data_IF_291899088270
#
_entry.id   IF_291899088270
#
_cell.length_a   1.000
_cell.length_b   1.000
_cell.length_c   1.000
_cell.angle_alpha   90.00
_cell.angle_beta   90.00
_cell.angle_gamma   90.00
#
_symmetry.space_group_name_H-M   'P 1'
#
loop_
_entity.id
_entity.type
_entity.pdbx_description
1 polymer ?
#
# COMPACT_ATOMS: atom_id res chain seq x y z
N UNK A 1 5.25 29.52 0.17
CA UNK A 1 5.35 29.68 -1.62
C UNK A 1 4.54 27.78 -2.10
N UNK A 2 4.07 27.86 -2.39
CA UNK A 2 3.21 26.55 -2.50
C UNK A 2 3.92 25.34 -3.39
N UNK A 3 4.16 24.65 -2.87
CA UNK A 3 4.65 23.41 -3.41
C UNK A 3 3.10 22.26 -3.75
N UNK A 4 2.11 22.67 -4.86
CA UNK A 4 1.18 21.94 -5.04
C UNK A 4 1.90 20.56 -5.74
N UNK A 5 1.85 19.51 -4.84
CA UNK A 5 2.46 17.96 -5.69
C UNK A 5 1.18 17.90 -6.34
N UNK A 6 1.23 17.02 -7.60
CA UNK A 6 0.41 16.76 -9.03
C UNK A 6 -0.88 15.89 -7.96
N UNK A 7 -1.97 16.26 -8.36
CA UNK A 7 -3.36 15.63 -8.08
C UNK A 7 -3.80 14.43 -9.00
N UNK A 8 -2.96 12.81 -8.55
CA UNK A 8 -3.66 11.93 -8.87
C UNK A 8 -4.64 11.50 -8.50
N UNK A 9 -5.92 11.94 -8.50
CA UNK A 9 -7.33 11.70 -8.53
C UNK A 9 -7.85 10.71 -7.14
N UNK A 10 -7.82 11.58 -6.11
CA UNK A 10 -8.52 11.14 -5.13
C UNK A 10 -9.73 10.97 -5.28
N UNK A 11 -11.11 9.84 -4.75
CA UNK A 11 -12.27 9.97 -5.07
C UNK A 11 -12.88 11.18 -4.89
N UNK A 12 -14.21 11.74 -5.28
CA UNK A 12 -14.92 12.68 -4.78
C UNK A 12 -16.42 11.93 -5.19
N UNK A 13 -16.86 11.31 -4.26
CA UNK A 13 -18.38 10.59 -4.75
C UNK A 13 -19.91 12.01 -4.23
N UNK A 14 -20.25 12.67 -5.11
CA UNK A 14 -20.93 13.76 -4.93
C UNK A 14 -22.20 13.44 -5.69
N UNK A 15 -23.33 13.18 -4.49
CA UNK A 15 -24.81 13.37 -5.12
C UNK A 15 -25.66 14.54 -5.14
N UNK A 16 -25.60 14.84 -6.31
CA UNK A 16 -26.04 16.07 -6.90
C UNK A 16 -27.88 15.40 -6.89
N UNK A 17 -28.81 15.95 -6.50
CA UNK A 17 -30.13 16.17 -6.23
C UNK A 17 -30.82 17.48 -5.66
N UNK A 18 -30.60 18.35 -6.46
CA UNK A 18 -31.45 20.27 -6.24
C UNK A 18 -31.75 20.30 -7.57
N UNK A 19 -33.04 20.22 -7.97
CA UNK A 19 -33.67 21.26 -8.73
C UNK A 19 -33.84 22.72 -8.77
N UNK A 20 -33.46 23.93 -8.86
CA UNK A 20 -33.81 24.99 -8.99
C UNK A 20 -33.26 25.81 -9.38
N UNK A 21 -33.76 26.49 -10.39
CA UNK A 21 -32.51 27.21 -11.70
C UNK A 21 -31.56 28.74 -11.44
N UNK A 22 -30.63 28.56 -12.11
CA UNK A 22 -29.65 29.49 -12.47
C UNK A 22 -28.53 28.81 -11.35
N UNK A 23 -27.38 27.87 -12.25
CA UNK A 23 -25.91 27.97 -12.15
C UNK A 23 -25.45 28.26 -14.05
N UNK A 24 -24.98 29.37 -14.44
CA UNK A 24 -23.52 29.24 -15.05
C UNK A 24 -22.82 27.60 -15.27
N UNK A 25 -22.71 27.68 -16.42
CA UNK A 25 -21.52 25.60 -16.91
C UNK A 25 -20.46 26.39 -16.93
N UNK A 26 -19.77 26.16 -16.50
CA UNK A 26 -17.98 26.28 -16.91
C UNK A 26 -17.64 25.16 -18.29
N UNK A 27 -17.24 25.63 -19.29
CA UNK A 27 -16.71 24.53 -19.84
C UNK A 27 -15.74 24.70 -20.04
N UNK A 28 -14.33 23.59 -20.04
CA UNK A 28 -13.35 23.89 -20.15
C UNK A 28 -12.92 22.93 -21.48
N UNK A 29 -11.93 23.68 -22.48
CA UNK A 29 -12.01 23.26 -23.82
C UNK A 29 -10.28 23.57 -24.02
N UNK A 30 -9.23 22.79 -24.27
CA UNK A 30 -7.80 22.79 -24.51
C UNK A 30 -7.54 23.72 -24.87
N UNK A 31 -7.79 24.51 -25.80
CA UNK A 31 -7.13 25.42 -26.91
C UNK A 31 -8.00 26.72 -26.96
N UNK A 32 -6.93 27.79 -26.72
CA UNK A 32 -7.67 29.38 -25.97
C UNK A 32 -7.97 30.07 -24.89
N UNK A 33 -7.12 30.85 -24.24
CA UNK A 33 -7.13 31.31 -22.89
C UNK A 33 -7.84 32.60 -23.14
N UNK A 34 -9.23 32.31 -23.44
CA UNK A 34 -10.50 33.21 -23.26
C UNK A 34 -11.65 32.96 -23.03
N UNK A 35 -12.30 33.50 -22.00
CA UNK A 35 -13.87 32.82 -21.56
C UNK A 35 -14.87 33.59 -22.56
N UNK A 36 -15.65 32.96 -22.83
CA UNK A 36 -16.58 33.51 -23.72
C UNK A 36 -17.98 32.70 -23.20
N UNK A 37 -18.88 33.50 -22.91
CA UNK A 37 -19.86 32.68 -22.74
C UNK A 37 -21.36 32.34 -24.28
N UNK A 38 -21.13 31.37 -24.77
CA UNK A 38 -22.33 30.76 -25.70
C UNK A 38 -22.72 29.71 -25.18
N UNK A 39 -24.37 29.92 -25.22
CA UNK A 39 -25.41 28.99 -25.26
C UNK A 39 -25.45 27.52 -26.03
N UNK A 40 -25.03 26.69 -25.46
CA UNK A 40 -25.59 25.21 -26.10
C UNK A 40 -26.82 25.03 -25.29
N UNK A 41 -28.20 25.05 -26.38
CA UNK A 41 -29.42 24.02 -26.41
C UNK A 41 -28.96 22.68 -25.72
N UNK A 42 -29.38 22.21 -25.19
CA UNK A 42 -29.39 20.85 -24.80
C UNK A 42 -31.17 20.86 -24.54
N UNK A 43 -31.71 20.61 -25.52
CA UNK A 43 -33.25 19.69 -25.85
C UNK A 43 -32.37 18.30 -25.23
N UNK A 44 -32.71 18.27 -23.96
CA UNK A 44 -32.31 16.44 -23.50
C UNK A 44 -32.84 16.12 -22.36
N UNK A 45 -33.75 15.49 -22.50
CA UNK A 45 -35.23 14.59 -21.31
C UNK A 45 -34.72 14.81 -20.15
N UNK A 46 -35.59 15.33 -18.93
CA UNK A 46 -35.59 15.28 -17.38
C UNK A 46 -35.68 14.06 -17.09
N UNK A 47 -34.67 13.63 -16.99
CA UNK A 47 -34.65 12.11 -16.57
C UNK A 47 -34.98 12.53 -14.87
N UNK A 48 -35.47 12.03 -14.07
CA UNK A 48 -36.29 12.77 -12.34
C UNK A 48 -35.95 11.92 -11.73
N UNK A 49 -35.15 11.04 -11.51
CA UNK A 49 -34.64 9.67 -10.57
C UNK A 49 -33.49 10.58 -10.11
N UNK A 50 -33.22 9.64 -8.97
CA UNK A 50 -32.05 9.93 -7.86
C UNK A 50 -30.59 9.58 -9.22
N UNK A 51 -30.15 10.28 -9.03
CA UNK A 51 -28.99 10.29 -9.88
C UNK A 51 -27.19 9.86 -8.46
N UNK A 52 -26.46 9.15 -9.15
CA UNK A 52 -25.42 9.46 -8.51
C UNK A 52 -24.29 9.23 -8.94
N UNK A 53 -23.19 10.29 -8.66
CA UNK A 53 -21.92 11.35 -9.69
C UNK A 53 -21.03 10.06 -8.91
N UNK A 54 -19.99 9.48 -9.46
CA UNK A 54 -18.62 9.07 -8.49
C UNK A 54 -17.34 9.23 -9.43
N UNK A 55 -17.00 10.32 -9.03
CA UNK A 55 -15.45 10.74 -9.24
C UNK A 55 -14.51 9.84 -9.02
N UNK A 56 -14.04 9.15 -10.07
CA UNK A 56 -12.34 8.18 -9.50
C UNK A 56 -12.96 6.80 -9.52
N UNK A 57 -12.47 6.06 -10.33
CA UNK A 57 -12.89 5.25 -11.24
C UNK A 57 -11.85 3.72 -10.61
N UNK A 58 -11.52 4.20 -9.30
CA UNK A 58 -10.40 3.06 -8.64
C UNK A 58 -11.80 1.81 -8.13
N UNK A 59 -10.74 0.68 -7.33
CA UNK A 59 -11.48 -0.12 -7.04
C UNK A 59 -12.49 0.26 -6.17
N UNK A 60 -12.49 0.98 -5.20
CA UNK A 60 -13.32 1.41 -4.03
C UNK A 60 -14.95 2.68 -5.21
N UNK A 61 -14.65 3.05 -5.81
CA UNK A 61 -15.26 3.99 -6.75
C UNK A 61 -16.25 2.88 -7.30
N UNK A 62 -15.56 2.19 -8.66
CA UNK A 62 -16.35 0.65 -9.06
C UNK A 62 -17.21 0.31 -8.11
N UNK A 63 -16.79 -0.50 -6.76
CA UNK A 63 -17.14 -1.26 -6.04
C UNK A 63 -18.79 -0.83 -5.40
N UNK A 64 -18.33 0.88 -4.69
CA UNK A 64 -19.77 1.94 -4.57
C UNK A 64 -20.88 1.50 -5.53
N UNK A 65 -20.40 1.89 -6.91
CA UNK A 65 -20.87 1.83 -7.80
C UNK A 65 -22.15 0.84 -8.44
N UNK A 66 -21.34 -0.39 -8.52
CA UNK A 66 -22.06 -1.62 -8.50
C UNK A 66 -22.60 -2.08 -7.41
N UNK A 67 -22.51 -1.81 -6.03
CA UNK A 67 -23.47 -1.75 -4.86
C UNK A 67 -24.56 -0.99 -4.67
N UNK A 68 -24.08 0.14 -4.73
CA UNK A 68 -25.68 1.07 -5.04
C UNK A 68 -26.36 0.76 -5.62
N UNK A 69 -26.17 -0.03 -7.22
CA UNK A 69 -27.13 -0.38 -8.11
C UNK A 69 -27.39 -1.76 -7.25
N UNK A 70 -26.62 -2.71 -6.89
CA UNK A 70 -27.53 -4.02 -6.53
C UNK A 70 -28.60 -3.22 -5.49
N UNK A 71 -28.49 -2.35 -4.45
CA UNK A 71 -29.66 -1.67 -3.49
C UNK A 71 -30.18 -1.22 -4.16
N UNK A 72 -30.47 -0.45 -5.18
CA UNK A 72 -30.91 0.68 -5.57
C UNK A 72 -31.21 0.44 -7.30
N UNK A 73 -31.53 -0.44 -7.87
CA UNK A 73 -31.44 -1.04 -8.98
C UNK A 73 -31.98 0.08 -10.05
N UNK A 74 -32.91 1.19 -9.53
CA UNK A 74 -33.51 2.78 -10.36
C UNK A 74 -32.15 3.77 -10.16
N UNK A 75 -31.53 3.82 -9.49
CA UNK A 75 -30.48 4.61 -9.03
C UNK A 75 -29.54 4.81 -10.88
N UNK A 76 -29.50 6.24 -10.88
CA UNK A 76 -28.65 6.38 -12.10
C UNK A 76 -27.12 6.40 -11.68
N UNK A 77 -26.19 5.65 -12.19
CA UNK A 77 -24.93 5.77 -11.70
C UNK A 77 -24.14 6.35 -12.83
N UNK A 78 -23.02 7.96 -12.35
CA UNK A 78 -22.38 7.93 -13.44
C UNK A 78 -20.78 7.97 -12.99
N UNK A 79 -19.78 7.28 -13.57
CA UNK A 79 -18.77 7.08 -13.22
C UNK A 79 -17.77 7.61 -14.33
N UNK A 80 -16.95 8.66 -13.64
CA UNK A 80 -16.03 9.86 -14.32
C UNK A 80 -14.50 9.32 -13.24
N UNK A 81 -13.77 8.93 -14.69
CA UNK A 81 -12.70 8.19 -14.25
C UNK A 81 -11.48 8.96 -15.33
N UNK A 82 -10.66 10.29 -14.72
CA UNK A 82 -9.15 10.46 -15.79
C UNK A 82 -8.54 9.58 -16.83
N UNK A 83 -8.34 8.31 -16.04
CA UNK A 83 -7.60 7.14 -16.78
C UNK A 83 -8.55 6.03 -17.60
N UNK A 84 -8.02 5.21 -17.59
CA UNK A 84 -8.84 3.28 -17.43
C UNK A 84 -9.19 2.95 -16.38
N UNK A 85 -10.68 3.07 -15.87
CA UNK A 85 -11.44 1.95 -15.16
C UNK A 85 -10.19 0.96 -14.38
N UNK A 86 -10.19 0.84 -13.07
CA UNK A 86 -9.61 -0.52 -12.64
C UNK A 86 -8.09 -1.00 -12.62
N UNK A 87 -7.69 0.61 -13.17
CA UNK A 87 -6.31 0.24 -14.18
C UNK A 87 -5.17 0.14 -13.00
N UNK A 88 -4.80 0.61 -11.65
CA UNK A 88 -4.27 -0.23 -10.60
C UNK A 88 -4.79 -1.54 -10.29
N UNK A 89 -5.92 -2.06 -9.80
CA UNK A 89 -6.32 -3.29 -9.34
C UNK A 89 -5.50 -4.31 -11.10
N UNK A 90 -5.49 -4.41 -12.27
CA UNK A 90 -5.13 -5.03 -13.20
C UNK A 90 -3.79 -5.17 -13.53
N UNK A 91 -3.09 -3.96 -12.61
CA UNK A 91 -1.49 -4.05 -12.75
C UNK A 91 -0.82 -4.91 -11.19
N UNK A 92 -1.84 -4.85 -10.46
CA UNK A 92 -1.61 -5.08 -9.00
C UNK A 92 -1.17 -6.69 -9.01
N UNK A 93 -0.04 -6.66 -7.77
CA UNK A 93 0.25 -8.49 -8.36
C UNK A 93 1.40 -8.75 -9.09
N UNK A 94 1.96 -8.02 -9.89
CA UNK A 94 2.47 -8.58 -11.03
C UNK A 94 1.68 -8.63 -12.15
N UNK A 95 -0.12 -7.69 -12.55
CA UNK A 95 -0.70 -7.84 -13.50
C UNK A 95 -1.83 -8.80 -12.83
N UNK A 96 -1.90 -9.83 -11.69
CA UNK A 96 -2.56 -10.89 -11.29
C UNK A 96 -3.42 -10.36 -10.25
N UNK A 97 -3.85 -9.23 -10.38
CA UNK A 97 -5.03 -8.71 -9.37
C UNK A 97 -5.23 -8.98 -8.37
N UNK A 98 -4.39 -8.17 -7.28
CA UNK A 98 -4.19 -8.34 -5.67
C UNK A 98 -5.11 -7.55 -5.22
N UNK A 99 -6.47 -8.95 -5.03
CA UNK A 99 -8.18 -8.38 -4.33
C UNK A 99 -7.67 -8.42 -3.11
N UNK A 100 -7.16 -9.09 -2.43
CA UNK A 100 -7.34 -8.80 -0.82
C UNK A 100 -5.80 -9.70 -0.25
N UNK A 101 -6.20 -9.81 1.20
CA UNK A 101 -4.83 -10.80 1.70
C UNK A 101 -5.44 -11.79 2.43
N UNK A 102 -4.96 -12.88 1.96
CA UNK A 102 -5.54 -14.23 2.17
C UNK A 102 -5.14 -15.17 3.50
N UNK A 103 -4.09 -14.31 3.96
CA UNK A 103 -3.36 -14.57 5.42
C UNK A 103 -4.24 -14.00 6.68
N UNK A 104 -5.72 -13.14 6.65
CA UNK A 104 -6.49 -12.30 7.42
C UNK A 104 -8.06 -12.94 6.67
N UNK A 105 -8.48 -13.87 7.23
CA UNK A 105 -9.48 -14.42 6.66
C UNK A 105 -10.68 -13.78 7.59
N UNK A 106 -9.76 -13.67 9.04
CA UNK A 106 -10.68 -12.75 9.96
C UNK A 106 -9.73 -11.55 10.43
N UNK A 107 -10.98 -10.74 11.11
CA UNK A 107 -10.86 -9.09 11.40
C UNK A 107 -9.24 -8.93 12.08
N UNK A 108 -9.41 -10.00 12.91
CA UNK A 108 -8.30 -9.69 14.26
C UNK A 108 -6.88 -8.92 14.05
N UNK A 109 -6.16 -8.21 13.86
CA UNK A 109 -5.02 -7.58 13.90
C UNK A 109 -4.72 -7.24 12.06
N UNK A 110 -6.03 -6.86 11.78
CA UNK A 110 -5.88 -6.54 10.05
C UNK A 110 -5.71 -4.95 10.01
N UNK A 111 -6.34 -3.90 11.24
CA UNK A 111 -5.97 -3.21 11.45
C UNK A 111 -4.35 -2.40 11.90
N UNK A 112 -4.35 -3.55 12.18
CA UNK A 112 -2.17 -3.50 12.41
C UNK A 112 -1.41 -3.12 11.70
N UNK A 113 -2.16 -3.61 10.45
CA UNK A 113 -1.66 -3.10 9.03
C UNK A 113 -1.60 -1.95 8.43
N UNK A 114 -2.45 -0.93 9.10
CA UNK A 114 -2.44 0.23 8.54
C UNK A 114 -1.45 1.41 9.60
N UNK A 115 -0.84 1.61 8.84
CA UNK A 115 0.39 2.84 9.30
C UNK A 115 -0.96 4.00 9.56
N UNK A 116 -1.36 4.67 8.79
CA UNK A 116 -2.49 5.75 9.10
C UNK A 116 -4.13 4.90 9.06
N UNK A 117 -4.86 5.28 9.93
CA UNK A 117 -5.93 4.31 10.24
C UNK A 117 -6.17 3.48 11.20
N UNK A 118 -5.21 2.99 11.33
CA UNK A 118 -5.38 1.50 12.50
C UNK A 118 -6.26 1.87 13.52
N UNK A 119 -6.04 3.14 14.49
CA UNK A 119 -6.97 2.94 15.48
C UNK A 119 -8.44 3.35 14.98
N UNK A 120 -9.08 3.63 14.13
CA UNK A 120 -10.38 4.42 13.54
C UNK A 120 -11.03 2.70 12.71
N UNK A 121 -9.65 2.30 12.42
CA UNK A 121 -10.37 0.38 11.73
C UNK A 121 -10.35 -0.28 12.56
N UNK A 122 -9.99 -0.37 14.39
CA UNK A 122 -10.45 -1.66 14.82
C UNK A 122 -11.64 -1.75 15.42
N UNK A 123 -12.47 -0.63 15.31
CA UNK A 123 -13.98 -0.98 15.04
C UNK A 123 -15.00 -2.07 14.43
N UNK A 124 -15.70 -1.97 14.42
CA UNK A 124 -16.47 -2.40 12.89
C UNK A 124 -16.41 -2.20 11.86
N UNK A 125 -15.51 -1.58 11.18
CA UNK A 125 -15.25 -1.34 9.78
C UNK A 125 -14.94 -2.58 8.61
N UNK A 126 -14.04 -3.27 9.29
CA UNK A 126 -14.09 -4.68 8.42
C UNK A 126 -15.09 -5.74 8.94
N UNK A 127 -15.93 -5.19 9.88
CA UNK A 127 -16.93 -6.15 10.18
C UNK A 127 -17.85 -6.29 9.41
N UNK A 128 -18.18 -4.95 8.78
CA UNK A 128 -19.60 -4.86 7.67
C UNK A 128 -19.02 -5.67 6.32
N UNK A 129 -17.82 -5.55 6.01
CA UNK A 129 -17.47 -5.88 4.90
C UNK A 129 -15.82 -6.59 4.98
N UNK A 130 -15.57 -7.58 5.24
CA UNK A 130 -14.05 -7.93 5.58
C UNK A 130 -13.63 -9.12 4.33
N UNK A 131 -12.08 -9.25 4.63
CA UNK A 131 -11.42 -10.00 3.45
C UNK A 131 -12.56 -11.71 3.13
N UNK A 132 -12.95 -12.35 4.16
CA UNK A 132 -13.75 -13.06 3.64
C UNK A 132 -15.01 -12.90 2.74
N UNK A 133 -15.88 -11.72 3.41
CA UNK A 133 -16.87 -11.52 2.02
C UNK A 133 -16.39 -10.81 0.95
N UNK A 134 -15.25 -10.30 0.61
CA UNK A 134 -14.42 -9.91 -0.20
C UNK A 134 -14.56 -10.94 -1.40
N UNK A 135 -13.63 -11.79 -0.56
CA UNK A 135 -13.58 -13.27 -1.19
C UNK A 135 -14.54 -13.81 -1.77
N UNK A 136 -15.54 -13.98 -1.03
CA UNK A 136 -17.12 -14.42 -1.33
C UNK A 136 -17.26 -13.68 -2.10
N UNK A 137 -17.62 -12.70 -2.56
CA UNK A 137 -18.28 -11.02 -3.76
C UNK A 137 -17.45 -11.71 -4.70
N UNK A 138 -16.41 -11.68 -5.09
CA UNK A 138 -15.14 -12.16 -6.01
C UNK A 138 -15.84 -13.25 -6.74
N UNK A 139 -15.74 -14.49 -5.84
CA UNK A 139 -16.14 -15.82 -6.35
C UNK A 139 -17.10 -16.38 -6.91
N UNK A 140 -18.37 -15.04 -5.95
CA UNK A 140 -20.13 -15.52 -6.43
C UNK A 140 -20.18 -14.63 -7.86
N UNK A 141 -19.58 -14.01 -8.66
CA UNK A 141 -19.17 -13.27 -10.04
C UNK A 141 -18.06 -13.57 -10.35
N UNK A 142 -17.90 -14.63 -10.58
CA UNK A 142 -17.32 -16.16 -11.59
C UNK A 142 -15.88 -15.51 -11.78
N UNK A 143 -15.01 -14.49 -10.47
CA UNK A 143 -13.37 -14.46 -10.26
C UNK A 143 -13.17 -15.80 -9.92
N UNK A 144 -12.32 -16.78 -10.08
CA UNK A 144 -11.09 -17.38 -9.25
C UNK A 144 -10.13 -16.84 -8.96
N UNK A 145 -9.92 -17.45 -7.67
CA UNK A 145 -9.15 -17.18 -6.17
C UNK A 145 -7.79 -18.11 -6.32
N UNK A 146 -7.12 -17.06 -5.95
CA UNK A 146 -5.42 -17.98 -5.81
C UNK A 146 -4.84 -17.49 -5.25
N UNK A 147 -4.21 -18.42 -4.11
CA UNK A 147 -3.48 -18.04 -2.96
C UNK A 147 -1.82 -17.92 -3.67
N UNK A 148 -0.38 -17.17 -3.76
CA UNK A 148 0.80 -17.51 -4.05
C UNK A 148 1.99 -16.54 -2.91
N UNK A 149 2.19 -17.29 -2.81
CA UNK A 149 3.87 -17.06 -2.63
C UNK A 149 4.90 -16.24 -2.79
N UNK A 150 5.17 -15.26 -2.57
CA UNK A 150 6.27 -14.22 -2.73
C UNK A 150 7.66 -14.85 -2.94
N UNK A 151 8.31 -14.05 -4.05
CA UNK A 151 9.68 -14.53 -4.22
C UNK A 151 10.52 -13.89 -3.23
N UNK A 152 11.57 -14.77 -2.23
CA UNK A 152 12.14 -14.28 -1.89
C UNK A 152 13.67 -14.69 -1.62
N UNK A 153 14.76 -13.79 -1.28
CA UNK A 153 16.37 -13.68 -1.57
C UNK A 153 16.81 -13.95 -0.16
N UNK A 154 16.34 -13.38 0.87
CA UNK A 154 16.83 -13.68 1.91
C UNK A 154 15.32 -13.78 2.83
N UNK A 155 15.07 -15.26 3.47
CA UNK A 155 13.55 -15.48 4.25
C UNK A 155 13.38 -14.51 5.72
N UNK A 156 13.82 -14.26 6.30
CA UNK A 156 14.44 -13.40 7.24
C UNK A 156 15.02 -12.43 7.22
N UNK A 157 15.27 -11.45 7.49
CA UNK A 157 16.31 -10.30 8.41
C UNK A 157 15.40 -9.45 9.38
N UNK A 158 15.63 -8.65 10.03
CA UNK A 158 15.72 -7.91 10.84
C UNK A 158 16.15 -6.46 10.24
N UNK A 159 15.71 -5.53 9.55
CA UNK A 159 15.51 -4.18 9.08
C UNK A 159 15.48 -3.34 10.24
N UNK A 160 15.95 -2.30 10.01
CA UNK A 160 15.96 -1.05 10.98
C UNK A 160 16.20 0.43 10.37
N UNK A 161 15.67 1.21 10.25
CA UNK A 161 15.34 2.40 9.41
C UNK A 161 15.84 3.62 10.47
N UNK A 162 16.81 4.66 9.85
CA UNK A 162 17.05 5.89 10.69
C UNK A 162 17.67 6.85 9.58
N UNK A 163 16.59 7.72 9.64
CA UNK A 163 16.55 8.64 8.72
C UNK A 163 17.48 10.12 9.41
N UNK A 164 18.06 10.97 8.22
CA UNK A 164 18.62 11.99 8.65
C UNK A 164 17.34 13.20 9.49
N UNK A 165 18.25 13.80 10.45
CA UNK A 165 17.42 14.73 10.49
C UNK A 165 16.11 14.10 11.33
N UNK A 166 15.71 13.38 11.96
CA UNK A 166 14.63 12.34 12.70
C UNK A 166 15.43 11.79 13.86
N UNK A 167 15.52 12.70 15.13
CA UNK A 167 15.97 12.12 16.27
C UNK A 167 15.36 10.91 16.67
N UNK A 168 13.76 10.58 16.29
CA UNK A 168 12.65 10.11 16.98
C UNK A 168 12.92 8.38 16.09
N UNK A 169 13.14 7.29 17.05
CA UNK A 169 13.60 5.81 16.60
C UNK A 169 12.18 5.37 17.11
N UNK A 170 11.54 5.13 16.71
CA UNK A 170 9.99 4.48 16.18
C UNK A 170 10.13 3.04 16.40
N UNK A 171 9.12 2.15 17.34
CA UNK A 171 9.45 0.89 17.20
C UNK A 171 9.12 0.05 15.80
N UNK A 172 8.07 0.60 14.99
CA UNK A 172 7.75 0.60 13.99
C UNK A 172 9.02 0.59 12.59
N UNK A 173 9.79 1.44 12.82
CA UNK A 173 11.30 1.49 11.94
C UNK A 173 12.09 0.41 12.07
N UNK A 174 11.81 -0.63 13.07
CA UNK A 174 12.16 -2.13 13.23
C UNK A 174 11.14 -2.95 12.64
N UNK A 175 11.38 -3.93 11.57
CA UNK A 175 10.10 -4.53 11.12
C UNK A 175 11.32 -6.10 11.02
N UNK A 176 10.61 -7.15 10.95
CA UNK A 176 11.02 -8.87 10.58
C UNK A 176 10.56 -9.21 9.75
N UNK A 177 11.45 -9.84 8.10
CA UNK A 177 10.19 -10.51 7.21
C UNK A 177 11.52 -10.56 6.40
N UNK A 178 10.88 -11.32 4.85
CA UNK A 178 11.45 -11.33 3.63
C UNK A 178 12.49 -10.04 3.32
N UNK A 179 13.77 -10.64 2.76
CA UNK A 179 14.13 -9.08 1.74
C UNK A 179 14.37 -9.76 0.46
N UNK A 180 14.58 -8.59 -0.47
CA UNK A 180 14.60 -8.97 -1.75
C UNK A 180 15.60 -8.17 -2.64
N UNK A 181 17.32 -8.33 -3.08
CA UNK A 181 17.55 -7.77 -3.84
C UNK A 181 17.85 -7.70 -4.39
N UNK A 182 17.80 -6.61 -5.80
CA UNK A 182 17.64 -6.08 -6.88
C UNK A 182 18.81 -5.17 -7.24
N UNK A 183 19.08 -4.94 -8.96
CA UNK A 183 20.03 -4.29 -9.69
C UNK A 183 19.32 -2.97 -9.13
N UNK A 184 18.23 -2.19 -8.75
CA UNK A 184 18.05 -0.60 -8.56
C UNK A 184 18.29 -0.86 -6.62
N UNK A 185 18.41 -1.77 -5.84
CA UNK A 185 18.36 -1.47 -4.47
C UNK A 185 17.71 -2.78 -3.69
N UNK A 186 17.49 -2.43 -2.26
CA UNK A 186 16.20 -3.43 -1.83
C UNK A 186 14.78 -3.01 -2.03
N UNK A 187 13.65 -4.41 -1.73
CA UNK A 187 12.87 -4.29 -1.56
C UNK A 187 12.27 -5.25 -0.93
N UNK A 188 10.94 -6.34 -0.83
CA UNK A 188 10.56 -7.25 -0.62
C UNK A 188 9.97 -6.92 1.09
N UNK A 189 9.10 -7.65 1.43
CA UNK A 189 7.98 -7.41 2.48
C UNK A 189 8.48 -6.75 3.55
N UNK A 190 9.77 -6.69 4.16
CA UNK A 190 10.34 -5.95 5.32
C UNK A 190 10.68 -4.70 4.68
N UNK A 191 10.99 -4.23 3.34
CA UNK A 191 11.39 -2.87 3.06
C UNK A 191 9.94 -2.09 2.63
N UNK A 192 9.16 -2.68 2.03
CA UNK A 192 8.59 -2.26 1.82
C UNK A 192 7.42 -2.09 2.84
N UNK A 193 6.93 -2.55 3.89
CA UNK A 193 6.45 -2.43 5.17
C UNK A 193 7.17 -0.93 6.03
N UNK A 194 8.49 -1.19 6.38
CA UNK A 194 9.24 0.09 6.74
C UNK A 194 8.93 1.03 5.64
N UNK A 195 9.12 1.69 4.38
CA UNK A 195 8.68 2.44 3.71
C UNK A 195 6.53 3.01 3.91
N UNK A 196 6.36 2.04 4.20
CA UNK A 196 4.84 2.42 4.71
C UNK A 196 4.99 2.96 5.99
N UNK A 197 5.21 2.38 6.92
CA UNK A 197 5.31 3.13 8.32
C UNK A 197 6.03 4.38 8.23
N UNK A 198 7.36 4.10 7.50
CA UNK A 198 8.10 5.81 7.19
C UNK A 198 7.94 6.77 6.48
N UNK A 199 6.45 6.68 5.50
CA UNK A 199 5.67 7.55 4.33
C UNK A 199 6.55 8.71 4.37
N UNK A 200 6.05 9.40 5.59
CA UNK A 200 5.75 10.84 6.17
C UNK A 200 7.32 11.12 5.95
N UNK A 201 7.87 10.76 7.29
CA UNK A 201 9.40 11.19 7.58
C UNK A 201 10.07 10.61 6.77
N UNK A 202 10.26 9.65 5.84
CA UNK A 202 11.29 9.57 4.25
C UNK A 202 10.68 10.52 3.84
N UNK A 203 9.81 11.24 3.33
CA UNK A 203 9.45 12.45 2.70
C UNK A 203 9.95 13.35 3.19
N UNK A 204 9.80 13.89 4.49
CA UNK A 204 10.00 15.11 5.47
C UNK A 204 11.90 14.80 5.21
N UNK A 205 12.53 13.58 5.30
CA UNK A 205 14.13 13.59 5.38
C UNK A 205 14.67 13.54 3.81
N UNK A 206 14.04 13.68 2.86
CA UNK A 206 14.42 13.75 1.54
C UNK A 206 14.77 12.49 0.93
N UNK A 207 14.11 11.50 1.46
CA UNK A 207 14.62 10.08 1.95
C UNK A 207 16.53 9.83 1.98
N UNK A 208 16.67 10.77 2.51
CA UNK A 208 18.08 10.51 3.58
C UNK A 208 17.60 9.35 4.72
N UNK A 209 19.15 8.51 4.72
CA UNK A 209 19.29 7.46 5.95
C UNK A 209 20.01 6.89 5.81
N UNK A 210 19.54 5.60 6.74
CA UNK A 210 20.82 4.51 6.65
C UNK A 210 19.55 3.07 7.42
N UNK A 211 19.30 2.30 5.79
CA UNK A 211 19.25 1.40 6.78
C UNK A 211 19.90 -0.02 6.99
N UNK A 212 19.34 -0.15 8.56
CA UNK A 212 20.46 -1.43 8.87
C UNK A 212 20.10 -2.81 8.86
N UNK A 213 20.31 -3.40 8.37
CA UNK A 213 19.90 -5.44 7.98
C UNK A 213 20.91 -6.12 9.42
N UNK A 214 19.89 -6.87 10.05
CA UNK A 214 20.48 -8.06 10.66
C UNK A 214 19.94 -9.23 9.92
N UNK A 215 20.86 -9.80 9.35
CA UNK A 215 20.69 -10.74 8.50
C UNK A 215 20.62 -12.40 9.00
N UNK A 216 21.04 -12.26 10.17
CA UNK A 216 20.41 -13.75 10.97
C UNK A 216 20.30 -13.28 12.31
N UNK A 217 18.60 -12.75 12.39
CA UNK A 217 18.25 -11.72 13.28
C UNK A 217 17.83 -12.95 14.28
N UNK A 218 17.73 -14.48 14.35
CA UNK A 218 17.53 -15.59 15.27
C UNK A 218 19.38 -15.97 15.86
N UNK A 219 20.00 -15.59 15.42
CA UNK A 219 20.81 -16.00 16.08
C UNK A 219 21.90 -14.87 17.20
N UNK A 220 22.41 -15.20 18.06
CA UNK A 220 23.08 -13.99 18.88
C UNK A 220 24.44 -13.71 18.60
N UNK A 221 25.16 -13.03 18.51
CA UNK A 221 26.49 -12.16 18.13
C UNK A 221 27.46 -13.02 18.70
N UNK A 222 27.40 -13.50 19.76
CA UNK A 222 28.66 -14.60 19.63
C UNK A 222 28.13 -15.81 19.11
N UNK A 223 27.08 -16.75 18.91
CA UNK A 223 26.87 -17.84 18.36
C UNK A 223 27.25 -17.53 17.09
N UNK A 224 27.20 -16.52 16.35
CA UNK A 224 27.69 -16.36 14.96
C UNK A 224 28.65 -16.33 14.07
N UNK A 225 29.83 -15.52 15.51
CA UNK A 225 31.16 -15.85 15.44
C UNK A 225 31.76 -17.59 15.89
N UNK A 226 31.15 -17.91 16.70
CA UNK A 226 31.28 -19.42 16.90
C UNK A 226 31.32 -20.23 15.59
N UNK A 227 29.94 -20.02 15.29
CA UNK A 227 29.77 -20.68 14.05
C UNK A 227 30.23 -20.38 12.96
N UNK A 228 30.84 -19.04 12.49
CA UNK A 228 32.23 -18.46 11.77
C UNK A 228 33.35 -19.39 12.09
N UNK A 229 33.75 -19.44 13.57
CA UNK A 229 34.78 -20.09 13.93
C UNK A 229 35.13 -21.57 13.87
N UNK A 230 33.70 -22.12 14.20
CA UNK A 230 33.60 -23.55 13.59
C UNK A 230 33.86 -24.08 12.29
N UNK A 231 33.42 -23.03 11.39
CA UNK A 231 33.52 -23.12 9.96
C UNK A 231 34.64 -23.27 9.18
N UNK A 232 35.42 -21.82 10.21
CA UNK A 232 36.76 -22.07 9.68
C UNK A 232 37.56 -22.99 9.95
N UNK A 233 37.33 -23.79 10.89
CA UNK A 233 38.27 -25.11 11.58
C UNK A 233 37.33 -26.17 10.68
N UNK A 234 36.26 -26.35 10.15
CA UNK A 234 35.90 -27.37 9.31
C UNK A 234 36.53 -27.64 8.00
N UNK A 235 35.87 -26.21 6.97
CA UNK A 235 36.07 -25.77 6.67
C UNK A 235 37.33 -25.21 5.35
N UNK A 236 38.69 -25.56 6.56
CA UNK A 236 39.49 -25.02 6.39
C UNK A 236 40.61 -25.02 4.95
N UNK A 237 40.25 -25.70 4.49
CA UNK A 237 41.10 -25.63 2.77
C UNK A 237 39.55 -25.00 1.88
N UNK A 238 38.65 -24.74 2.22
CA UNK A 238 37.72 -24.05 1.32
C UNK A 238 38.65 -22.75 0.96
N UNK A 239 37.59 -22.12 0.26
CA UNK A 239 37.70 -20.58 -0.42
C UNK A 239 36.65 -19.89 0.41
N UNK A 240 37.03 -18.45 0.66
CA UNK A 240 35.99 -18.31 1.42
C UNK A 240 34.57 -17.94 0.43
N UNK A 241 34.67 -17.66 -0.76
CA UNK A 241 33.97 -17.46 -1.62
C UNK A 241 33.24 -18.75 -1.60
N UNK A 242 33.29 -19.83 -1.60
CA UNK A 242 32.75 -21.00 -1.91
C UNK A 242 31.78 -21.53 -0.88
N UNK A 243 32.20 -21.59 0.38
CA UNK A 243 31.33 -21.62 1.53
C UNK A 243 31.16 -20.40 2.49
N UNK A 244 30.05 -20.80 3.40
CA UNK A 244 29.70 -20.23 4.42
C UNK A 244 28.93 -20.89 5.40
N UNK A 245 28.96 -20.51 6.57
CA UNK A 245 27.49 -21.36 7.85
C UNK A 245 26.27 -21.21 7.17
N UNK A 246 25.79 -22.47 6.61
CA UNK A 246 24.55 -23.40 5.77
C UNK A 246 23.57 -22.63 6.96
N UNK A 247 23.40 -22.41 8.12
CA UNK A 247 22.72 -22.14 9.57
C UNK A 247 22.43 -20.25 9.15
N UNK A 248 23.36 -19.71 8.35
CA UNK A 248 22.36 -18.22 8.17
C UNK A 248 21.72 -18.20 7.12
N UNK A 249 21.44 -19.10 6.12
CA UNK A 249 20.60 -18.54 5.10
C UNK A 249 20.68 -17.61 3.85
N UNK A 250 21.70 -17.83 3.75
CA UNK A 250 22.56 -17.12 2.68
C UNK A 250 22.82 -17.74 1.71
N UNK A 251 22.45 -16.65 0.36
CA UNK A 251 22.76 -16.82 -1.13
C UNK A 251 24.38 -16.52 -1.63
N UNK A 252 25.05 -17.55 -2.14
CA UNK A 252 26.17 -17.62 -2.50
C UNK A 252 26.75 -15.73 -2.98
N UNK A 253 25.73 -15.50 -4.12
CA UNK A 253 25.98 -14.10 -4.70
C UNK A 253 26.35 -13.40 -3.72
N UNK A 254 25.70 -13.55 -2.73
CA UNK A 254 25.24 -12.15 -1.70
C UNK A 254 26.36 -12.27 -0.07
N UNK A 255 26.43 -13.49 -0.01
CA UNK A 255 27.71 -13.55 0.35
C UNK A 255 28.94 -13.46 0.19
N UNK A 256 29.38 -13.33 -1.07
CA UNK A 256 30.82 -12.75 -1.96
C UNK A 256 30.43 -11.30 -1.54
N UNK A 257 29.55 -10.71 -1.85
CA UNK A 257 29.23 -9.13 -1.85
C UNK A 257 29.77 -8.87 -0.54
N UNK A 258 28.97 -9.48 0.56
CA UNK A 258 29.42 -9.50 1.85
C UNK A 258 31.15 -8.96 2.06
N UNK A 259 31.74 -10.37 1.60
CA UNK A 259 33.34 -10.18 1.69
C UNK A 259 33.89 -9.51 1.37
N UNK A 260 33.54 -8.99 -0.03
CA UNK A 260 33.48 -8.05 -1.17
C UNK A 260 33.81 -6.58 -0.40
N UNK A 261 32.62 -5.92 0.39
CA UNK A 261 32.53 -5.17 1.13
C UNK A 261 33.82 -4.66 2.35
N UNK A 262 33.64 -6.05 2.63
CA UNK A 262 34.68 -6.22 4.10
C UNK A 262 36.00 -6.10 3.42
N UNK A 263 36.36 -5.63 2.66
CA UNK A 263 37.86 -5.65 1.67
C UNK A 263 38.47 -7.18 2.07
N UNK A 264 37.91 -8.20 1.85
CA UNK A 264 38.75 -9.63 2.25
C UNK A 264 38.73 -10.08 0.71
N UNK A 265 39.78 -10.75 0.68
CA UNK A 265 39.61 -11.33 -0.47
C UNK A 265 39.06 -12.84 -0.90
N UNK A 266 37.94 -13.12 -1.33
CA UNK A 266 37.73 -13.73 -1.46
C UNK A 266 38.18 -15.60 -1.75
N UNK A 267 39.31 -15.77 -2.60
CA UNK A 267 40.11 -16.66 -2.73
C UNK A 267 40.76 -17.27 -1.45
N UNK A 268 40.59 -16.30 -0.65
CA UNK A 268 41.65 -16.67 0.52
C UNK A 268 41.70 -17.93 1.22
N UNK A 269 41.88 -18.76 1.43
CA UNK A 269 41.45 -19.53 2.53
C UNK A 269 40.29 -19.52 3.77
N UNK A 270 39.71 -20.47 4.41
CA UNK A 270 39.36 -20.13 5.32
C UNK A 270 40.18 -20.24 6.84
N UNK A 271 41.57 -21.22 6.59
CA UNK A 271 42.48 -20.80 7.43
C UNK A 271 43.40 -19.95 7.76
N UNK A 272 43.31 -19.11 6.50
CA UNK A 272 44.18 -17.62 6.55
C UNK A 272 43.50 -16.62 7.27
N UNK A 273 41.58 -16.84 7.51
CA UNK A 273 40.82 -15.79 8.34
C UNK A 273 41.65 -15.26 9.40
N UNK A 274 42.11 -14.39 9.64
CA UNK A 274 41.87 -13.55 10.92
C UNK A 274 41.05 -13.73 12.13
N UNK A 275 40.99 -14.02 13.21
CA UNK A 275 40.00 -13.34 14.38
C UNK A 275 39.78 -12.44 14.36
N UNK A 276 40.45 -10.95 13.78
CA UNK A 276 39.45 -9.72 13.84
C UNK A 276 38.70 -9.65 12.47
N UNK A 277 38.95 -10.56 11.59
CA UNK A 277 38.10 -10.69 9.72
C UNK A 277 36.89 -11.51 10.58
N UNK A 278 36.94 -12.62 11.17
CA UNK A 278 35.85 -13.47 11.80
C UNK A 278 35.09 -12.43 12.71
N UNK A 279 35.26 -11.75 13.18
CA UNK A 279 34.44 -10.26 14.10
C UNK A 279 34.04 -9.49 13.24
N UNK A 280 34.86 -9.11 12.04
CA UNK A 280 34.23 -8.10 11.44
C UNK A 280 33.10 -8.34 10.69
N UNK A 281 32.99 -9.56 9.88
CA UNK A 281 32.16 -10.73 9.57
C UNK A 281 30.89 -10.88 10.40
N UNK A 282 30.99 -11.00 11.94
CA UNK A 282 29.70 -11.01 12.62
C UNK A 282 28.93 -9.85 12.16
N UNK A 283 29.98 -8.78 13.07
CA UNK A 283 29.14 -7.64 13.30
C UNK A 283 28.85 -7.44 11.63
N UNK A 284 29.42 -7.28 11.09
CA UNK A 284 28.46 -7.18 9.18
C UNK A 284 27.30 -8.01 9.32
N UNK A 285 27.29 -9.22 9.73
CA UNK A 285 26.03 -9.61 9.76
C UNK A 285 25.24 -9.53 10.20
N UNK A 286 25.16 -9.10 11.33
CA UNK A 286 24.25 -8.37 12.30
C UNK A 286 23.51 -7.05 12.12
N UNK A 287 24.86 -6.13 11.28
CA UNK A 287 24.24 -4.66 11.34
C UNK A 287 25.02 -4.37 10.36
N UNK A 288 24.54 -4.94 9.21
CA UNK A 288 24.45 -4.90 7.93
C UNK A 288 24.25 -3.52 7.08
N UNK A 289 24.65 -2.09 7.13
CA UNK A 289 24.55 -1.10 6.74
C UNK A 289 24.44 -0.49 5.43
N UNK A 290 23.33 0.01 4.45
CA UNK A 290 22.99 0.47 3.33
C UNK A 290 22.26 1.89 3.43
N UNK A 291 23.11 3.02 2.61
CA UNK A 291 22.91 4.37 2.33
C UNK A 291 21.53 4.17 2.03
N UNK A 292 20.43 5.20 2.00
CA UNK A 292 19.49 5.37 1.14
C UNK A 292 19.65 6.39 0.15
N UNK A 293 19.96 6.19 -1.35
CA UNK A 293 19.94 7.51 -2.01
C UNK A 293 18.66 8.30 -2.52
N UNK A 294 17.54 7.23 -2.53
CA UNK A 294 16.12 7.73 -2.87
C UNK A 294 15.26 6.96 -3.09
N UNK A 295 13.97 6.49 -3.94
CA UNK A 295 12.59 6.37 -4.13
C UNK A 295 13.33 4.84 -5.71
N UNK A 296 12.31 3.88 -5.51
CA UNK A 296 13.08 3.08 -6.87
C UNK A 296 12.98 4.11 -8.18
N UNK A 297 13.72 3.05 -9.22
CA UNK A 297 13.16 3.83 -10.55
C UNK A 297 11.81 3.69 -11.14
N UNK A 298 11.02 3.13 -10.75
CA UNK A 298 9.80 3.18 -11.36
C UNK A 298 9.28 4.45 -10.11
N UNK A 299 9.11 5.40 -10.07
CA UNK A 299 8.58 6.58 -9.60
C UNK A 299 7.16 6.52 -8.88
N UNK A 300 6.08 5.37 -9.46
CA UNK A 300 4.92 5.22 -8.44
C UNK A 300 5.11 4.70 -7.68
N UNK A 301 4.83 5.52 -6.39
CA UNK A 301 4.40 5.11 -5.19
C UNK A 301 2.98 4.47 -5.28
N UNK A 302 2.96 3.20 -4.67
CA UNK A 302 2.18 2.15 -4.93
C UNK A 302 0.79 2.84 -4.11
N UNK A 303 0.54 3.38 -3.03
CA UNK A 303 -0.25 4.13 -2.16
C UNK A 303 0.15 5.22 -2.01
N UNK A 304 -0.31 6.01 -1.50
CA UNK A 304 -0.60 7.57 -0.80
C UNK A 304 -0.48 7.71 0.37
N UNK A 305 0.33 8.56 0.92
CA UNK A 305 0.15 8.71 2.46
C UNK A 305 -0.20 10.05 2.88
N UNK A 306 -1.57 9.99 3.43
CA UNK A 306 -2.23 11.23 3.92
C UNK A 306 -3.72 11.34 3.03
N UNK A 307 -4.45 12.16 2.76
CA UNK A 307 -6.06 11.93 2.71
C UNK A 307 -6.91 12.36 3.40
N UNK A 308 -8.18 12.40 3.39
CA UNK A 308 -9.20 13.05 3.84
C UNK A 308 -9.14 12.91 5.67
N UNK A 309 -9.35 13.56 6.48
CA UNK A 309 -8.91 13.06 8.12
C UNK A 309 -10.21 12.02 8.62
N UNK A 310 -9.84 11.02 9.05
CA UNK A 310 -11.41 10.00 9.62
C UNK A 310 -12.07 10.59 10.65
N UNK A 311 -11.68 11.59 11.40
CA UNK A 311 -12.49 12.87 12.20
C UNK A 311 -13.37 13.20 11.57
N UNK A 312 -13.63 13.55 10.52
CA UNK A 312 -14.42 14.22 9.38
C UNK A 312 -15.38 13.09 8.57
N UNK A 313 -14.93 11.89 8.86
CA UNK A 313 -15.73 10.87 7.96
C UNK A 313 -16.63 9.61 9.10
N UNK A 314 -18.03 9.91 8.81
CA UNK A 314 -18.73 8.84 9.57
C UNK A 314 -18.31 6.65 9.23
N UNK A 315 -17.19 6.10 9.92
CA UNK A 315 -16.95 5.02 9.10
C UNK A 315 -18.23 4.15 8.99
N UNK A 316 -19.23 4.53 9.46
CA UNK A 316 -20.55 3.29 9.48
C UNK A 316 -20.83 3.93 8.12
N UNK A 317 -20.94 4.93 7.45
CA UNK A 317 -21.56 5.57 6.61
C UNK A 317 -20.96 5.41 5.19
N UNK A 318 -19.45 5.95 5.54
CA UNK A 318 -18.79 6.15 4.52
C UNK A 318 -18.76 8.32 4.14
N UNK A 319 -20.00 8.74 4.84
CA UNK A 319 -20.48 10.03 4.01
C UNK A 319 -19.56 10.81 5.58
N UNK A 320 -19.48 12.13 4.78
CA UNK A 320 -18.85 13.08 5.44
C UNK A 320 -19.82 13.74 6.54
N UNK A 321 -18.97 14.00 7.61
CA UNK A 321 -19.82 14.28 9.02
C UNK A 321 -19.79 16.14 8.79
N UNK A 322 -19.42 16.73 7.67
CA UNK A 322 -19.52 18.16 7.19
C UNK A 322 -20.66 18.24 6.02
N UNK A 323 -20.68 17.52 4.93
CA UNK A 323 -21.52 18.27 4.25
C UNK A 323 -22.08 16.66 3.65
N UNK A 324 -23.44 16.75 4.40
CA UNK A 324 -24.78 15.64 3.64
C UNK A 324 -24.66 14.95 2.36
N UNK A 325 -24.70 14.00 2.12
CA UNK A 325 -24.69 13.27 0.85
C UNK A 325 -23.54 13.18 0.11
N UNK A 326 -22.43 13.86 0.53
CA UNK A 326 -20.98 13.56 0.23
C UNK A 326 -20.24 12.12 0.85
N UNK A 327 -19.95 11.47 -0.02
CA UNK A 327 -19.11 10.10 0.68
C UNK A 327 -17.76 9.63 0.21
N UNK A 328 -16.88 9.40 0.84
CA UNK A 328 -15.53 9.11 0.47
C UNK A 328 -15.08 7.75 0.88
N UNK A 329 -14.44 6.92 -0.35
CA UNK A 329 -14.16 5.75 0.22
C UNK A 329 -12.92 5.38 -0.24
N UNK A 330 -12.06 4.70 -0.21
CA UNK A 330 -10.47 4.44 -0.66
C UNK A 330 -9.54 5.04 -0.47
N UNK A 331 -8.37 5.15 -1.15
CA UNK A 331 -7.32 5.84 -1.05
C UNK A 331 -7.36 7.61 -0.89
N UNK A 332 -8.46 7.93 -1.18
CA UNK A 332 -9.08 9.49 -0.58
C UNK A 332 -8.65 9.60 0.76
N UNK A 333 -8.96 8.90 1.51
CA UNK A 333 -8.78 8.59 2.93
C UNK A 333 -7.79 9.02 3.49
N UNK A 334 -7.84 9.64 4.66
CA UNK A 334 -6.39 9.06 5.64
C UNK A 334 -6.06 7.76 5.97
N UNK A 335 -6.30 7.04 4.94
CA UNK A 335 -5.85 5.42 4.96
C UNK A 335 -4.81 4.79 4.22
N UNK A 336 -3.95 4.45 4.97
CA UNK A 336 -2.52 3.29 4.05
C UNK A 336 -2.54 1.91 4.65
N UNK A 337 -2.48 0.85 3.93
CA UNK A 337 -2.07 -0.31 4.20
C UNK A 337 -0.53 -0.46 3.76
N UNK A 338 0.04 -1.51 4.71
CA UNK A 338 1.21 -2.01 3.71
C UNK A 338 1.04 -2.76 2.68
N UNK A 339 1.70 -3.18 1.86
CA UNK A 339 1.69 -4.53 0.65
C UNK A 339 1.10 -5.71 0.90
N UNK A 340 0.66 -6.29 0.36
CA UNK A 340 -0.17 -7.33 0.63
C UNK A 340 -1.76 -7.66 0.25
N UNK A 341 -2.27 -6.69 -0.39
CA UNK A 341 -3.71 -6.75 -0.40
C UNK A 341 -4.50 -5.67 0.78
N UNK A 342 -3.70 -5.28 1.33
CA UNK A 342 -4.35 -4.59 2.63
C UNK A 342 -5.25 -2.65 1.73
N UNK A 343 -4.80 -2.53 1.01
CA UNK A 343 -5.00 -1.36 0.37
C UNK A 343 -6.44 -1.87 -0.79
N UNK A 344 -6.34 -2.51 -0.90
CA UNK A 344 -7.65 -3.01 -1.97
C UNK A 344 -8.70 -3.78 -0.93
N UNK A 345 -8.33 -4.48 -0.04
CA UNK A 345 -9.06 -4.26 1.04
C UNK A 345 -10.50 -3.21 1.71
N UNK A 346 -9.42 -2.22 1.72
CA UNK A 346 -9.75 -0.95 2.39
C UNK A 346 -10.47 -0.47 1.52
N UNK A 347 -10.24 -0.39 0.18
CA UNK A 347 -11.08 0.19 -0.86
C UNK A 347 -12.31 -0.69 -1.01
N UNK A 348 -12.60 -2.07 -1.26
CA UNK A 348 -13.55 -2.51 -1.15
C UNK A 348 -14.63 -2.81 0.19
N UNK A 349 -13.64 -2.63 1.14
CA UNK A 349 -14.79 -2.04 2.42
C UNK A 349 -15.51 -1.06 2.50
N UNK A 350 -14.87 -0.01 2.45
CA UNK A 350 -15.43 1.50 2.09
C UNK A 350 -16.11 1.63 1.27
N UNK A 351 -15.94 1.12 -0.02
CA UNK A 351 -16.75 1.00 -1.21
C UNK A 351 -17.65 0.61 -1.31
N UNK A 352 -18.25 -0.85 -0.01
CA UNK A 352 -19.07 -1.74 0.44
C UNK A 352 -20.19 -0.88 1.16
N UNK A 353 -19.46 -0.39 2.05
CA UNK A 353 -20.36 0.74 3.34
C UNK A 353 -20.72 1.84 2.29
N UNK A 354 -19.79 2.78 1.62
CA UNK A 354 -20.70 3.85 0.85
C UNK A 354 -21.82 3.77 -0.28
N UNK A 355 -21.56 2.27 -0.93
CA UNK A 355 -22.62 1.71 -2.12
C UNK A 355 -23.68 1.49 -1.51
N UNK A 356 -23.89 0.72 -0.10
CA UNK A 356 -25.07 0.62 0.68
C UNK A 356 -25.72 1.27 0.97
N UNK A 357 -25.27 2.34 2.11
CA UNK A 357 -25.91 3.71 2.32
C UNK A 357 -26.27 4.45 1.19
N UNK A 358 -25.67 4.99 -0.02
CA UNK A 358 -26.54 5.45 -0.70
C UNK A 358 -27.38 5.04 -1.59
N UNK A 359 -27.37 3.24 -1.47
CA UNK A 359 -28.61 2.75 -2.27
C UNK A 359 -29.88 2.94 -1.46
N UNK A 360 -29.46 2.49 0.31
CA UNK A 360 -30.79 2.71 0.90
C UNK A 360 -31.24 3.88 1.22
N UNK A 361 -30.81 5.37 1.04
CA UNK A 361 -30.78 6.76 0.68
C UNK A 361 -32.00 6.51 -0.60
N UNK A 362 -31.34 5.87 -1.82
CA UNK A 362 -31.67 6.35 -3.08
C UNK A 362 -33.30 5.48 -3.13
N UNK A 363 -33.25 4.45 -2.46
CA UNK A 363 -34.58 3.57 -2.25
C UNK A 363 -35.40 3.98 -1.57
N UNK A 364 -35.24 4.81 -0.57
CA UNK A 364 -35.62 5.36 0.48
C UNK A 364 -37.11 6.73 0.04
N UNK A 365 -35.92 7.40 -0.92
CA UNK A 365 -36.14 8.81 -1.70
C UNK A 365 -37.62 8.21 -3.06
N UNK A 366 -37.72 6.62 -3.07
CA UNK A 366 -38.63 6.67 -4.04
C UNK A 366 -39.88 6.29 -3.50
N UNK A 367 -39.65 5.75 -2.11
CA UNK A 367 -40.99 5.38 -1.46
C UNK A 367 -41.40 6.51 -1.14
N UNK A 368 -40.53 7.82 -0.50
CA UNK A 368 -41.73 9.22 -0.65
C UNK A 368 -42.39 9.45 -2.06
N UNK A 369 -42.11 9.27 -2.97
CA UNK A 369 -42.19 9.77 -4.28
C UNK A 369 -43.58 9.08 -4.20
N UNK A 370 -43.69 8.12 -4.10
CA UNK A 370 -44.80 7.03 -4.53
C UNK A 370 -46.04 7.13 -4.06
N UNK A 371 -45.97 7.53 -2.25
CA UNK A 371 -47.01 8.08 -1.99
C UNK A 371 -47.45 9.96 -2.19
#
# INVERSE_FOLDING_TARGET
MDGAVLWRCSVFLLLSALGRRNASRFVFTRQQRRFNSSSICCCSEKGNGPSLVVVGGGAAGVYASVRAKEVAPHLNVLVIEKGKLLSKVRISGGGRCNLTNGNYLEKQGLAGNYPRGNKELQGSYFNIHGPQDTMNWFSSHGVDLKQKAVEITLPKVKAKLKLDNICKTLPEYTQMGAMLVTHWGLTGPVVLRLSAWGARDLFFSEYKGNLYVDLVPDVHIEDVKDSLVQHRHHLANQKLYSSFPAEFGLVKRFWRYLLDREGLDGDQLWASLSNKSVNSIGLLLKQCSFRIAGKGQFKDEFVTAGGVPLSEISLRTMESRIQPKLFFAGEVLNIDGITGGFNFQNAWTGGYIAGTCIGELASSYNKVEAL
#
